data_IF_138702014480
#
_entry.id   IF_138702014480
#
_cell.length_a   1.000
_cell.length_b   1.000
_cell.length_c   1.000
_cell.angle_alpha   90.00
_cell.angle_beta   90.00
_cell.angle_gamma   90.00
#
_symmetry.space_group_name_H-M   'P 1'
#
loop_
_entity.id
_entity.type
_entity.pdbx_description
1 polymer ?
#
# COMPACT_ATOMS: atom_id res chain seq x y z
N UNK A 1 -3.04 -8.80 0.49
CA UNK A 1 -3.00 -7.37 -0.38
C UNK A 1 -3.99 -6.18 0.30
N UNK A 2 -3.53 -5.35 -0.01
CA UNK A 2 -4.29 -3.84 0.44
C UNK A 2 -5.36 -3.51 -0.07
N UNK A 3 -6.37 -3.09 0.53
CA UNK A 3 -7.52 -2.07 -0.21
C UNK A 3 -7.01 -0.61 -0.59
N UNK A 4 -5.59 -0.24 -0.70
CA UNK A 4 -5.04 0.89 -1.09
C UNK A 4 -6.15 1.56 0.02
N UNK A 5 -6.24 1.80 1.40
CA UNK A 5 -6.84 2.69 2.21
C UNK A 5 -6.15 3.15 3.61
N UNK A 6 -6.03 4.43 3.63
CA UNK A 6 -5.53 4.83 4.83
C UNK A 6 -6.61 5.29 5.93
N UNK A 7 -6.98 4.52 6.53
CA UNK A 7 -8.38 4.60 7.21
C UNK A 7 -8.41 4.48 9.18
N UNK A 8 -8.97 4.88 9.78
CA UNK A 8 -9.51 4.73 10.93
C UNK A 8 -9.74 3.74 11.49
N UNK A 9 -10.58 2.87 10.81
CA UNK A 9 -10.69 1.34 10.84
C UNK A 9 -12.28 1.53 11.80
N UNK A 10 -12.94 2.50 11.03
CA UNK A 10 -14.96 2.57 11.53
C UNK A 10 -15.35 1.10 12.70
N UNK A 11 -15.31 -0.26 12.25
CA UNK A 11 -15.21 -1.46 12.42
C UNK A 11 -14.77 -1.57 13.88
N UNK A 12 -13.22 -1.32 13.95
CA UNK A 12 -12.59 -1.30 15.44
C UNK A 12 -13.09 -0.83 17.00
N UNK A 13 -14.08 0.47 16.42
CA UNK A 13 -15.03 1.32 17.39
C UNK A 13 -16.24 -0.14 18.64
N UNK A 14 -16.14 -1.31 17.53
CA UNK A 14 -17.40 -2.20 17.96
C UNK A 14 -16.53 -3.16 18.90
N UNK A 15 -15.02 -3.20 18.84
CA UNK A 15 -14.21 -4.31 19.77
C UNK A 15 -13.80 -3.07 21.06
N UNK A 16 -14.22 -1.69 21.28
CA UNK A 16 -13.59 -0.70 21.79
C UNK A 16 -11.74 -0.71 22.01
N UNK A 17 -11.58 -0.44 20.57
CA UNK A 17 -10.34 -0.34 19.99
C UNK A 17 -9.93 1.23 19.91
N UNK A 18 -10.60 1.72 20.88
CA UNK A 18 -10.21 3.50 20.96
C UNK A 18 -8.75 3.61 20.55
N UNK A 19 -8.02 3.72 21.19
CA UNK A 19 -6.52 3.79 21.27
C UNK A 19 -5.91 3.49 20.02
N UNK A 20 -6.37 2.78 19.13
CA UNK A 20 -5.54 2.08 17.47
C UNK A 20 -6.33 3.22 16.46
N UNK A 21 -7.79 3.40 17.10
CA UNK A 21 -8.63 4.18 15.87
C UNK A 21 -8.08 5.65 16.21
N UNK A 22 -7.99 6.07 17.29
CA UNK A 22 -7.06 7.78 17.78
C UNK A 22 -6.09 7.68 16.99
N UNK A 23 -5.10 6.69 17.07
CA UNK A 23 -3.92 6.59 16.11
C UNK A 23 -3.89 6.42 14.65
N UNK A 24 -4.18 5.81 14.03
CA UNK A 24 -4.99 5.66 12.62
C UNK A 24 -5.08 7.01 12.00
N UNK A 25 -6.41 7.98 12.66
CA UNK A 25 -7.17 8.91 12.34
C UNK A 25 -5.83 10.17 12.58
N UNK A 26 -4.98 10.29 13.28
CA UNK A 26 -4.17 11.11 13.02
C UNK A 26 -2.71 11.30 12.49
N UNK A 27 -2.53 9.46 11.96
CA UNK A 27 -1.37 9.30 10.87
C UNK A 27 -2.14 9.41 9.67
N UNK A 28 -3.82 9.27 9.63
CA UNK A 28 -4.81 9.99 8.34
C UNK A 28 -3.74 11.20 7.94
N UNK A 29 -3.66 12.10 8.61
CA UNK A 29 -3.62 13.90 8.15
C UNK A 29 -2.35 13.51 8.07
N UNK A 30 -1.30 13.28 9.01
CA UNK A 30 0.16 12.82 8.56
C UNK A 30 0.78 12.67 7.32
N UNK A 31 0.05 11.68 6.86
CA UNK A 31 -0.26 10.92 5.59
C UNK A 31 -0.55 11.52 4.55
N UNK A 32 -1.31 12.27 4.44
CA UNK A 32 -1.98 13.65 3.55
C UNK A 32 -1.41 14.12 3.39
N UNK A 33 -0.25 14.99 4.45
CA UNK A 33 0.48 15.90 4.41
C UNK A 33 2.04 15.83 4.11
N UNK A 34 2.57 14.39 3.99
CA UNK A 34 3.57 13.96 3.76
C UNK A 34 3.80 13.62 1.97
N UNK A 35 2.61 12.92 1.61
CA UNK A 35 2.63 12.40 0.88
C UNK A 35 1.63 12.70 -0.48
N UNK A 36 1.44 14.32 -0.54
CA UNK A 36 -0.09 14.84 -1.27
C UNK A 36 -0.14 13.88 -2.65
N UNK A 37 0.67 13.41 -3.31
CA UNK A 37 0.27 12.83 -4.64
C UNK A 37 0.20 11.46 -4.42
N UNK A 38 0.36 10.61 -3.69
CA UNK A 38 -0.21 9.33 -3.63
C UNK A 38 -1.09 9.52 -2.58
N UNK A 39 -1.65 10.26 -1.23
CA UNK A 39 -2.48 9.84 -0.55
C UNK A 39 -3.14 11.17 -1.08
N UNK A 40 -4.54 10.62 -1.25
CA UNK A 40 -5.83 11.72 -0.86
C UNK A 40 -6.49 11.39 -0.37
N UNK A 41 -7.71 12.46 0.06
CA UNK A 41 -8.78 12.41 0.48
C UNK A 41 -9.90 11.46 -0.25
N UNK A 42 -10.75 10.80 0.86
CA UNK A 42 -11.68 9.90 -0.03
C UNK A 42 -12.93 10.02 0.79
N UNK A 43 -14.13 10.16 0.22
CA UNK A 43 -15.45 9.69 1.34
C UNK A 43 -15.94 8.67 0.73
N UNK A 44 -16.71 7.86 2.11
CA UNK A 44 -16.95 6.45 1.94
C UNK A 44 -18.25 6.64 2.44
N UNK A 45 -19.08 5.89 1.64
CA UNK A 45 -20.45 5.73 1.43
C UNK A 45 -21.19 3.94 2.12
N UNK A 46 -21.77 4.29 3.36
CA UNK A 46 -22.25 2.97 3.95
C UNK A 46 -23.28 2.99 3.50
N UNK A 47 -24.08 2.32 2.71
CA UNK A 47 -25.55 2.06 2.59
C UNK A 47 -25.95 1.36 3.49
N UNK A 48 -27.41 1.69 4.30
CA UNK A 48 -28.04 1.11 5.82
C UNK A 48 -28.96 0.15 4.79
N UNK A 49 -28.84 -1.22 5.66
CA UNK A 49 -29.67 -2.34 5.71
C UNK A 49 -29.75 -2.51 7.29
N UNK A 50 -31.47 -1.81 7.09
CA UNK A 50 -32.29 -2.49 8.38
C UNK A 50 -31.94 -3.80 9.17
N UNK A 51 -31.72 -5.00 8.48
CA UNK A 51 -31.48 -5.70 9.75
C UNK A 51 -30.11 -6.38 9.80
N UNK A 52 -29.16 -5.61 9.40
CA UNK A 52 -28.16 -5.54 10.01
C UNK A 52 -27.55 -5.24 11.27
N UNK A 53 -27.51 -3.36 10.96
CA UNK A 53 -27.03 -2.13 12.02
C UNK A 53 -28.61 -1.70 12.35
N UNK A 54 -28.84 -1.09 13.35
CA UNK A 54 -29.37 -0.05 13.58
C UNK A 54 -29.15 1.22 13.26
N UNK A 55 -29.62 2.25 12.57
CA UNK A 55 -29.32 3.30 12.01
C UNK A 55 -28.29 4.23 13.26
N UNK A 56 -29.19 4.43 14.49
CA UNK A 56 -28.53 4.92 15.55
C UNK A 56 -27.78 4.94 15.90
N UNK A 57 -27.14 3.39 16.35
CA UNK A 57 -25.60 2.76 16.00
C UNK A 57 -24.77 3.19 15.42
N UNK A 58 -25.11 3.08 14.50
CA UNK A 58 -23.92 3.84 12.85
C UNK A 58 -23.34 4.94 12.83
N UNK A 59 -24.45 6.32 13.23
CA UNK A 59 -24.25 7.43 13.60
C UNK A 59 -23.74 8.00 14.91
N UNK A 60 -23.61 6.99 16.32
CA UNK A 60 -23.78 7.18 17.31
C UNK A 60 -21.83 6.93 17.05
N UNK A 61 -21.63 5.64 16.15
CA UNK A 61 -20.23 5.26 16.38
C UNK A 61 -19.39 6.40 14.55
N UNK A 62 -19.88 6.42 14.18
CA UNK A 62 -19.90 8.06 13.27
C UNK A 62 -19.43 9.34 13.90
N UNK A 63 -20.44 9.33 14.54
CA UNK A 63 -19.91 10.27 15.82
C UNK A 63 -18.77 10.69 16.34
N UNK A 64 -18.13 9.22 17.05
CA UNK A 64 -17.04 8.88 17.92
C UNK A 64 -15.97 9.05 17.05
N UNK A 65 -16.15 8.44 15.55
CA UNK A 65 -14.97 8.26 15.09
C UNK A 65 -14.68 10.33 14.15
N UNK A 66 -15.14 10.98 14.01
CA UNK A 66 -14.96 12.02 14.44
C UNK A 66 -14.70 12.76 14.86
N UNK A 67 -14.78 12.54 16.25
CA UNK A 67 -14.26 13.16 17.44
C UNK A 67 -13.11 12.59 18.29
N UNK A 68 -12.69 11.07 17.32
CA UNK A 68 -11.94 10.76 18.54
C UNK A 68 -10.20 11.03 17.95
N UNK A 69 -10.26 11.81 16.78
CA UNK A 69 -8.70 12.31 16.13
C UNK A 69 -9.05 13.82 15.63
N UNK A 70 -8.23 14.14 15.63
CA UNK A 70 -8.35 15.86 14.92
C UNK A 70 -8.79 15.97 13.62
N UNK A 71 -9.28 16.50 12.95
CA UNK A 71 -9.49 16.48 11.52
C UNK A 71 -8.78 18.13 10.95
N UNK A 72 -8.13 18.35 10.24
CA UNK A 72 -7.44 19.11 9.68
C UNK A 72 -8.03 19.76 8.04
N UNK A 73 -8.60 18.43 7.53
CA UNK A 73 -8.63 18.60 5.68
C UNK A 73 -9.33 17.76 5.35
N UNK A 74 -10.20 16.95 5.98
CA UNK A 74 -11.32 15.94 6.26
C UNK A 74 -12.62 16.27 7.03
N UNK A 75 -13.91 16.45 5.35
CA UNK A 75 -15.26 16.61 6.16
C UNK A 75 -15.51 15.71 7.09
N UNK A 76 -16.72 15.95 8.42
CA UNK A 76 -17.20 15.12 8.89
C UNK A 76 -17.99 14.33 8.45
N UNK A 77 -18.80 13.52 9.31
CA UNK A 77 -19.58 12.02 8.96
C UNK A 77 -21.38 12.94 8.93
N UNK A 78 -21.85 12.66 7.63
CA UNK A 78 -23.28 13.25 7.26
C UNK A 78 -24.36 11.76 7.29
N UNK A 79 -25.50 11.82 7.26
CA UNK A 79 -26.82 10.63 7.28
C UNK A 79 -26.83 11.26 5.33
N UNK A 80 -27.22 9.99 4.65
CA UNK A 80 -27.48 10.17 2.72
C UNK A 80 -28.55 9.78 2.73
N UNK A 81 -29.96 10.20 1.93
CA UNK A 81 -31.08 9.56 1.34
C UNK A 81 -30.48 9.11 -0.04
N UNK A 82 -30.72 7.92 -0.69
CA UNK A 82 -30.42 7.58 -2.03
C UNK A 82 -31.71 7.55 -2.85
N UNK A 83 -31.63 8.15 -3.82
CA UNK A 83 -33.12 8.48 -4.84
C UNK A 83 -32.71 7.61 -5.82
N UNK A 84 -33.55 8.04 -7.17
CA UNK A 84 -33.70 6.69 -8.29
C UNK A 84 -32.30 7.04 -9.43
N UNK A 85 -31.93 8.10 -8.80
CA UNK A 85 -30.16 8.32 -9.40
C UNK A 85 -29.02 7.44 -8.69
N UNK A 86 -29.29 7.10 -7.85
CA UNK A 86 -28.66 6.17 -7.04
C UNK A 86 -28.02 4.46 -7.59
N UNK A 87 -26.73 4.64 -7.51
CA UNK A 87 -26.10 3.02 -8.31
C UNK A 87 -26.63 2.30 -7.79
N UNK A 88 -27.23 2.43 -6.21
CA UNK A 88 -27.76 1.34 -5.32
C UNK A 88 -28.90 0.73 -5.74
N UNK A 89 -29.06 -0.51 -5.27
CA UNK A 89 -31.05 -0.82 -5.57
C UNK A 89 -31.82 -0.13 -4.92
N UNK A 90 -33.13 -0.23 -5.24
CA UNK A 90 -33.95 1.00 -4.95
C UNK A 90 -34.58 0.34 -3.44
N UNK A 91 -34.25 -0.78 -2.87
CA UNK A 91 -34.48 -0.68 -1.44
C UNK A 91 -33.68 -0.49 -0.35
N UNK A 92 -32.76 0.15 -0.84
CA UNK A 92 -31.35 0.55 0.17
C UNK A 92 -31.61 2.74 -0.39
N UNK A 93 -32.16 2.70 0.40
CA UNK A 93 -32.97 4.25 0.40
C UNK A 93 -32.21 5.12 1.46
N UNK A 94 -31.20 4.84 2.36
CA UNK A 94 -30.70 5.37 3.42
C UNK A 94 -29.03 4.91 3.68
N UNK A 95 -28.32 6.10 4.12
CA UNK A 95 -26.72 5.35 4.09
C UNK A 95 -26.09 6.52 4.95
N UNK A 96 -25.14 6.55 4.80
CA UNK A 96 -24.04 7.52 5.27
C UNK A 96 -22.94 7.83 4.75
N UNK A 97 -22.44 9.08 5.11
CA UNK A 97 -20.90 9.52 4.58
C UNK A 97 -20.04 9.61 5.29
N UNK A 98 -18.62 9.79 5.18
CA UNK A 98 -17.87 9.66 6.14
C UNK A 98 -16.41 9.79 5.24
N UNK A 99 -15.38 10.58 5.91
CA UNK A 99 -13.96 10.85 5.27
C UNK A 99 -13.00 9.83 5.60
N UNK A 100 -12.09 9.08 4.93
CA UNK A 100 -10.69 8.52 4.97
C UNK A 100 -10.30 9.05 3.88
N UNK A 101 -9.03 7.78 3.63
CA UNK A 101 -7.89 8.55 2.53
C UNK A 101 -8.05 6.86 1.97
N UNK A 102 -7.84 7.18 0.31
CA UNK A 102 -7.36 6.55 -0.58
C UNK A 102 -5.35 6.63 -1.09
N UNK A 103 -4.99 5.86 -0.77
CA UNK A 103 -3.32 5.60 -1.06
C UNK A 103 -2.92 4.73 -2.36
N UNK A 104 -1.95 5.48 -2.98
CA UNK A 104 -1.34 4.51 -3.96
C UNK A 104 -0.13 3.72 -3.15
N UNK A 105 -0.62 2.80 -2.02
CA UNK A 105 0.22 1.62 -1.36
C UNK A 105 1.83 1.10 -1.97
N UNK A 106 1.63 1.15 -3.30
CA UNK A 106 2.78 0.38 -3.47
C UNK A 106 4.16 1.62 -3.82
N UNK A 107 3.45 2.39 -4.40
CA UNK A 107 4.10 3.88 -4.49
C UNK A 107 4.63 4.52 -3.24
N UNK A 108 3.70 4.03 -1.79
CA UNK A 108 4.36 4.25 -0.41
C UNK A 108 5.31 3.58 -0.08
N UNK A 109 5.25 2.27 -0.59
CA UNK A 109 6.77 1.64 -0.71
C UNK A 109 7.59 2.20 -1.16
N UNK A 110 7.60 1.97 -2.27
CA UNK A 110 8.61 2.78 -3.20
C UNK A 110 9.09 4.10 -2.18
N UNK A 111 8.54 4.86 -2.32
CA UNK A 111 9.07 6.65 -1.63
C UNK A 111 9.72 6.32 -0.46
N UNK A 112 9.29 5.37 0.39
CA UNK A 112 9.92 5.20 1.87
C UNK A 112 11.23 4.58 1.55
N UNK A 113 11.34 3.46 0.76
CA UNK A 113 12.89 2.83 0.23
C UNK A 113 13.76 4.26 -0.07
N UNK A 114 13.15 5.20 -0.91
CA UNK A 114 14.12 6.30 -1.66
C UNK A 114 14.26 7.60 -0.68
N UNK A 115 13.63 7.67 0.65
CA UNK A 115 13.67 8.40 1.16
C UNK A 115 14.54 7.92 2.13
N UNK A 116 14.82 6.67 2.76
CA UNK A 116 15.94 6.06 3.14
C UNK A 116 17.12 5.97 2.19
N UNK A 117 17.15 5.70 1.12
CA UNK A 117 18.60 5.64 0.29
C UNK A 117 18.99 7.32 0.11
N UNK A 118 17.76 8.29 0.40
CA UNK A 118 18.28 9.90 -0.09
C UNK A 118 18.72 10.32 1.52
N UNK A 119 18.58 9.35 2.64
CA UNK A 119 19.34 9.77 3.94
C UNK A 119 20.32 9.05 4.12
N UNK A 120 21.32 8.06 3.02
CA UNK A 120 22.45 7.29 3.88
C UNK A 120 22.32 5.87 3.61
N UNK A 121 20.57 5.46 3.45
CA UNK A 121 20.91 3.92 3.58
C UNK A 121 21.02 3.34 2.46
N UNK A 122 21.47 2.07 2.56
CA UNK A 122 21.69 0.99 1.30
C UNK A 122 20.61 0.51 1.19
N UNK A 123 19.97 0.30 0.08
CA UNK A 123 18.53 -1.03 0.02
C UNK A 123 19.12 -1.69 -1.14
N UNK A 124 19.11 -3.14 -1.03
CA UNK A 124 19.34 -4.07 -1.59
C UNK A 124 18.12 -4.90 -2.07
N UNK A 125 17.56 -4.49 -3.54
CA UNK A 125 16.57 -5.70 -4.11
C UNK A 125 17.12 -6.54 -4.73
N UNK A 126 16.08 -7.67 -4.51
CA UNK A 126 16.39 -9.02 -4.83
C UNK A 126 17.65 -9.85 -4.08
N UNK A 127 18.21 -9.46 -3.19
CA UNK A 127 18.90 -10.08 -1.84
C UNK A 127 18.31 -10.50 -1.02
N UNK A 128 18.17 -11.81 -0.33
CA UNK A 128 17.61 -12.07 0.49
C UNK A 128 18.85 -13.08 1.56
N UNK A 129 18.10 -12.12 3.02
CA UNK A 129 18.84 -12.84 4.08
C UNK A 129 18.98 -14.36 4.22
N UNK A 130 20.50 -15.36 4.33
CA UNK A 130 20.35 -16.67 3.97
C UNK A 130 20.71 -17.07 5.74
N UNK A 131 21.34 -16.33 6.17
CA UNK A 131 21.37 -16.35 7.60
C UNK A 131 21.94 -15.27 8.52
N UNK A 132 22.01 -15.32 9.38
CA UNK A 132 22.64 -14.53 10.46
C UNK A 132 22.67 -14.98 11.80
N UNK A 133 24.03 -14.45 12.31
CA UNK A 133 24.13 -15.02 13.95
C UNK A 133 25.32 -14.02 14.50
N UNK A 134 25.33 -13.90 15.92
CA UNK A 134 25.83 -13.01 16.82
C UNK A 134 27.15 -13.22 17.00
N UNK A 135 28.10 -12.60 16.82
CA UNK A 135 29.64 -12.90 16.60
C UNK A 135 30.48 -11.60 17.74
N UNK A 136 30.85 -11.45 18.49
CA UNK A 136 31.50 -10.73 19.80
C UNK A 136 31.07 -9.31 19.27
N UNK A 137 29.77 -8.89 19.71
CA UNK A 137 29.07 -8.28 20.14
C UNK A 137 28.03 -7.42 18.46
N UNK A 138 28.37 -8.40 17.78
CA UNK A 138 27.80 -7.88 16.36
C UNK A 138 26.75 -8.74 15.72
N UNK A 139 25.98 -8.58 14.93
CA UNK A 139 25.25 -9.50 14.12
C UNK A 139 26.24 -10.14 12.57
N UNK A 140 26.38 -10.83 12.36
CA UNK A 140 27.26 -10.99 10.94
C UNK A 140 26.34 -11.86 10.36
N UNK A 141 25.51 -10.94 9.34
CA UNK A 141 24.45 -11.57 8.34
C UNK A 141 25.04 -11.99 6.82
N UNK A 142 24.73 -13.29 6.39
CA UNK A 142 25.06 -13.46 4.92
C UNK A 142 23.91 -13.22 4.29
N UNK A 143 24.10 -12.78 2.80
CA UNK A 143 22.98 -12.34 2.06
C UNK A 143 23.34 -12.97 0.37
N UNK A 144 22.27 -13.51 0.07
CA UNK A 144 22.71 -14.05 -1.40
C UNK A 144 21.82 -13.18 -3.01
N UNK A 145 22.54 -12.76 -3.52
CA UNK A 145 21.91 -11.97 -4.83
C UNK A 145 21.21 -13.04 -5.98
N UNK A 146 19.92 -12.09 -6.54
CA UNK A 146 19.51 -13.05 -7.30
C UNK A 146 20.15 -13.54 -8.33
N UNK A 147 21.45 -13.26 -8.40
CA UNK A 147 22.74 -14.21 -9.51
C UNK A 147 23.30 -15.60 -8.65
N UNK A 148 22.70 -15.50 -7.39
CA UNK A 148 23.25 -16.62 -6.50
C UNK A 148 24.62 -15.87 -6.26
N UNK A 149 24.91 -14.89 -5.99
CA UNK A 149 26.19 -13.95 -5.37
C UNK A 149 25.99 -14.16 -4.35
N UNK A 150 27.26 -14.64 -3.27
CA UNK A 150 27.11 -13.92 -1.62
C UNK A 150 27.96 -13.48 -1.04
N UNK A 151 27.55 -12.24 -0.27
CA UNK A 151 28.12 -11.24 0.55
C UNK A 151 27.76 -11.51 1.76
N UNK A 152 28.37 -10.73 3.12
CA UNK A 152 28.47 -10.93 4.48
C UNK A 152 28.44 -9.17 4.75
N UNK A 153 27.24 -8.88 5.89
CA UNK A 153 27.31 -7.82 6.23
C UNK A 153 27.44 -7.49 7.92
N UNK A 154 28.28 -7.02 8.70
CA UNK A 154 28.39 -6.95 10.24
C UNK A 154 27.64 -6.05 10.63
N UNK A 155 26.47 -5.70 11.53
CA UNK A 155 25.44 -4.55 12.49
C UNK A 155 25.58 -4.63 13.70
N UNK A 156 25.34 -3.37 14.69
CA UNK A 156 25.31 -3.57 15.61
C UNK A 156 23.70 -4.01 16.48
N UNK A 157 22.75 -4.42 15.45
CA UNK A 157 21.37 -4.31 15.57
C UNK A 157 20.38 -4.81 13.93
N UNK A 158 20.09 -6.13 14.44
CA UNK A 158 19.02 -6.82 13.71
C UNK A 158 17.86 -6.39 13.31
N UNK A 159 17.06 -5.55 12.60
CA UNK A 159 15.44 -5.63 12.69
C UNK A 159 15.27 -6.68 11.80
N UNK A 160 14.31 -7.10 12.22
CA UNK A 160 13.42 -8.65 11.06
C UNK A 160 12.12 -8.02 11.21
N UNK A 161 11.56 -7.42 10.09
CA UNK A 161 10.60 -6.57 9.68
C UNK A 161 9.91 -6.88 8.07
N UNK A 162 10.13 -9.27 8.24
CA UNK A 162 10.01 -9.64 7.17
C UNK A 162 8.46 -10.33 6.65
N UNK A 163 7.89 -9.59 7.63
CA UNK A 163 6.15 -9.54 7.57
C UNK A 163 5.56 -10.87 7.73
N UNK A 164 5.01 -11.80 6.84
CA UNK A 164 4.23 -13.15 6.71
C UNK A 164 5.87 -14.21 7.06
N UNK A 165 6.78 -14.02 6.55
CA UNK A 165 8.10 -14.60 7.01
C UNK A 165 8.85 -14.28 8.52
N UNK A 166 8.31 -13.55 9.37
CA UNK A 166 9.08 -13.17 10.43
C UNK A 166 9.74 -13.97 11.38
N UNK A 167 8.92 -15.04 11.94
CA UNK A 167 8.65 -15.72 12.60
C UNK A 167 9.57 -16.91 11.62
N UNK A 168 9.64 -17.60 10.70
CA UNK A 168 10.07 -18.46 9.37
C UNK A 168 11.87 -18.15 9.66
N UNK A 169 11.64 -16.63 9.65
CA UNK A 169 13.55 -15.92 9.49
C UNK A 169 14.04 -16.48 11.13
N UNK A 170 13.12 -16.05 12.07
CA UNK A 170 13.66 -16.36 13.48
C UNK A 170 14.21 -18.06 13.54
N UNK A 171 13.41 -18.94 13.08
CA UNK A 171 13.48 -20.18 13.05
C UNK A 171 14.79 -20.53 12.01
N UNK A 172 14.38 -20.61 10.90
CA UNK A 172 15.19 -21.20 9.54
C UNK A 172 16.27 -20.61 9.05
N UNK A 173 16.62 -18.95 9.35
CA UNK A 173 17.87 -18.29 9.23
C UNK A 173 18.85 -18.21 10.36
N UNK A 174 17.93 -17.93 11.58
CA UNK A 174 19.29 -17.42 12.82
C UNK A 174 19.23 -18.41 13.67
N UNK A 175 18.20 -19.86 13.80
CA UNK A 175 17.91 -20.94 14.67
C UNK A 175 17.34 -20.57 16.10
N UNK A 176 16.91 -19.81 16.22
CA UNK A 176 15.98 -19.32 17.16
C UNK A 176 14.97 -19.51 17.53
N UNK A 177 14.47 -19.87 18.42
CA UNK A 177 12.57 -19.73 18.74
C UNK A 177 12.07 -18.53 18.62
N UNK A 178 11.09 -18.45 17.54
CA UNK A 178 10.00 -17.10 18.00
C UNK A 178 9.14 -17.07 19.15
N UNK A 179 9.39 -15.66 19.41
CA UNK A 179 8.60 -15.80 20.72
C UNK A 179 7.06 -15.38 20.33
N UNK A 180 6.41 -15.20 19.30
CA UNK A 180 5.35 -15.73 18.43
C UNK A 180 5.00 -16.12 16.97
N UNK A 181 3.77 -16.95 17.28
CA UNK A 181 3.50 -17.60 16.14
C UNK A 181 2.99 -16.13 14.89
N UNK A 182 2.66 -16.59 13.66
CA UNK A 182 1.65 -15.70 12.69
C UNK A 182 0.55 -16.56 12.26
N UNK A 183 -0.48 -15.99 12.03
CA UNK A 183 -1.90 -16.50 11.62
C UNK A 183 -1.53 -15.62 10.09
N UNK A 184 -1.95 -16.33 8.89
CA UNK A 184 -1.52 -15.64 7.73
C UNK A 184 -3.60 -15.58 7.37
N UNK A 185 -4.18 -14.43 6.88
CA UNK A 185 -5.22 -14.40 6.44
C UNK A 185 -4.90 -14.24 4.69
N UNK A 186 -5.73 -14.59 3.80
CA UNK A 186 -6.08 -14.32 2.79
C UNK A 186 -6.77 -12.87 2.53
N UNK A 187 -6.20 -12.25 1.47
CA UNK A 187 -7.32 -11.21 0.97
C UNK A 187 -7.20 -11.27 -0.18
N UNK A 188 -8.23 -10.95 -1.09
CA UNK A 188 -8.38 -10.84 -2.22
C UNK A 188 -8.99 -9.82 -2.92
N UNK A 189 -8.89 -9.10 -3.98
CA UNK A 189 -9.68 -8.18 -4.89
C UNK A 189 -9.64 -8.74 -6.55
N UNK A 190 -11.17 -7.95 -6.99
CA UNK A 190 -11.21 -7.58 -8.21
C UNK A 190 -10.70 -6.86 -8.42
N UNK A 191 -10.57 -5.93 -9.57
CA UNK A 191 -10.94 -4.93 -10.86
C UNK A 191 -11.50 -5.02 -11.91
N UNK A 192 -12.38 -4.35 -12.12
CA UNK A 192 -13.56 -4.33 -12.88
C UNK A 192 -13.72 -3.34 -13.77
N UNK A 193 -14.44 -3.18 -15.18
CA UNK A 193 -14.73 -1.75 -15.29
C UNK A 193 -15.49 -1.21 -14.76
N UNK A 194 -15.41 0.48 -14.68
CA UNK A 194 -16.24 1.20 -13.50
C UNK A 194 -18.38 0.73 -13.56
N UNK A 195 -18.07 0.89 -12.03
CA UNK A 195 -18.97 0.22 -12.03
C UNK A 195 -20.52 1.25 -11.71
N UNK A 196 -19.75 2.73 -11.06
CA UNK A 196 -20.46 3.84 -10.72
C UNK A 196 -20.10 5.13 -11.19
N UNK A 197 -20.22 6.20 -11.29
CA UNK A 197 -20.29 7.72 -11.35
C UNK A 197 -19.63 8.64 -10.78
N UNK A 198 -19.91 8.43 -9.46
CA UNK A 198 -19.62 8.70 -8.40
C UNK A 198 -18.34 8.73 -7.69
N UNK A 199 -17.08 9.72 -7.21
CA UNK A 199 -16.29 9.83 -7.04
C UNK A 199 -15.75 9.47 -5.17
N UNK A 200 -16.97 8.84 -4.71
CA UNK A 200 -17.04 8.20 -3.22
C UNK A 200 -16.67 6.54 -3.42
N UNK A 201 -16.21 6.23 -2.57
CA UNK A 201 -16.20 4.46 -2.36
C UNK A 201 -17.42 3.86 -1.28
N UNK A 202 -17.79 3.05 -1.28
CA UNK A 202 -18.88 2.22 -0.71
C UNK A 202 -18.16 0.93 -0.17
N UNK A 203 -18.86 1.06 1.05
CA UNK A 203 -18.52 -0.11 2.06
C UNK A 203 -19.56 -0.87 2.44
N UNK A 204 -19.99 -1.91 2.09
CA UNK A 204 -20.89 -3.20 1.80
C UNK A 204 -21.03 -3.99 3.07
N UNK A 205 -21.65 -3.64 3.76
CA UNK A 205 -21.89 -4.91 4.79
C UNK A 205 -23.01 -5.99 4.36
N UNK A 206 -22.47 -7.02 5.15
CA UNK A 206 -22.95 -8.63 4.55
C UNK A 206 -23.58 -8.98 6.00
N UNK A 207 -24.40 -10.49 5.81
CA UNK A 207 -24.83 -10.73 6.81
C UNK A 207 -23.94 -11.68 7.74
N UNK A 208 -22.59 -12.32 6.82
CA UNK A 208 -22.08 -12.74 7.52
C UNK A 208 -20.92 -12.08 8.61
N UNK A 209 -21.23 -10.38 8.60
CA UNK A 209 -20.86 -9.66 9.29
C UNK A 209 -19.06 -9.09 8.59
N UNK A 210 -19.02 -9.72 7.77
CA UNK A 210 -17.41 -9.39 6.49
C UNK A 210 -17.75 -7.82 6.06
N UNK A 211 -17.37 -7.45 5.50
CA UNK A 211 -17.21 -5.72 5.09
C UNK A 211 -16.70 -6.00 3.01
N UNK A 212 -17.17 -5.47 1.89
CA UNK A 212 -16.30 -5.43 1.41
C UNK A 212 -16.23 -4.32 0.50
N UNK A 213 -15.36 -3.24 -0.06
CA UNK A 213 -15.41 -2.12 -0.08
C UNK A 213 -15.30 -2.35 -1.71
N UNK A 214 -16.26 -1.09 -2.84
CA UNK A 214 -16.28 -0.79 -4.05
C UNK A 214 -15.15 0.14 -4.19
N UNK A 215 -14.27 0.18 -4.79
CA UNK A 215 -13.43 1.77 -4.71
C UNK A 215 -13.43 2.54 -6.24
N UNK A 216 -13.27 3.81 -6.54
CA UNK A 216 -13.35 3.98 -7.76
C UNK A 216 -11.86 4.13 -8.14
N UNK A 217 -11.23 3.48 -9.41
CA UNK A 217 -9.67 3.03 -9.66
C UNK A 217 -9.35 3.68 -11.14
N UNK A 218 -8.25 4.17 -10.81
CA UNK A 218 -7.90 4.98 -12.18
C UNK A 218 -8.83 5.62 -13.12
N UNK A 219 -9.99 6.65 -12.72
CA UNK A 219 -10.85 6.73 -13.18
C UNK A 219 -12.29 6.16 -14.12
N UNK A 220 -11.19 5.01 -14.58
CA UNK A 220 -12.05 4.21 -15.49
C UNK A 220 -12.61 2.60 -14.70
N UNK A 221 -12.10 2.16 -14.06
CA UNK A 221 -12.12 1.17 -13.02
C UNK A 221 -12.74 1.06 -11.81
N UNK A 222 -13.25 -0.05 -10.80
CA UNK A 222 -13.66 -0.12 -10.03
C UNK A 222 -12.93 -1.06 -9.10
N UNK A 223 -12.40 -1.12 -8.02
CA UNK A 223 -11.73 -2.01 -7.34
C UNK A 223 -12.79 -2.59 -6.21
N UNK A 224 -13.11 -4.01 -6.39
CA UNK A 224 -14.00 -4.87 -5.40
C UNK A 224 -12.62 -5.54 -4.17
N UNK A 225 -13.65 -5.84 -3.49
CA UNK A 225 -12.94 -6.02 -2.13
C UNK A 225 -12.81 -5.81 -0.65
N UNK A 226 -12.63 -6.38 0.48
CA UNK A 226 -11.53 -7.83 0.70
C UNK A 226 -12.37 -9.27 1.04
N UNK A 227 -11.40 -9.89 0.93
CA UNK A 227 -11.90 -11.64 1.04
C UNK A 227 -11.42 -11.73 2.97
N UNK A 228 -11.62 -12.12 3.64
CA UNK A 228 -11.04 -12.93 4.97
C UNK A 228 -11.25 -14.52 4.57
N UNK A 229 -9.52 -15.19 4.56
CA UNK A 229 -9.89 -16.27 4.92
C UNK A 229 -8.43 -16.79 5.18
N UNK A 230 -8.21 -17.92 6.15
CA UNK A 230 -7.23 -18.06 6.04
C UNK A 230 -6.41 -19.27 5.62
N UNK A 231 -4.99 -18.70 5.56
CA UNK A 231 -4.11 -19.42 4.07
C UNK A 231 -3.21 -19.93 4.82
N UNK A 232 -2.85 -21.13 4.32
CA UNK A 232 -1.61 -22.21 4.99
C UNK A 232 -0.62 -22.39 4.21
N UNK A 233 -0.92 -21.86 2.72
CA UNK A 233 0.45 -22.14 1.55
C UNK A 233 1.44 -21.24 1.92
N UNK A 234 2.02 -21.21 0.77
CA UNK A 234 3.74 -19.96 0.53
C UNK A 234 2.77 -18.61 0.66
N UNK A 235 3.12 -17.60 1.11
CA UNK A 235 2.58 -16.35 1.56
C UNK A 235 3.01 -15.68 -0.28
N UNK A 236 4.33 -16.07 -0.57
CA UNK A 236 4.54 -15.41 -2.36
C UNK A 236 3.84 -16.09 -3.29
N UNK A 237 2.71 -17.26 -3.35
CA UNK A 237 1.86 -17.97 -3.91
C UNK A 237 0.60 -17.49 -3.99
N UNK A 238 0.18 -16.93 -2.95
CA UNK A 238 -1.35 -16.61 -3.07
C UNK A 238 -1.79 -15.75 -4.25
N UNK A 239 -3.13 -16.79 -4.33
CA UNK A 239 -4.02 -16.26 -5.10
C UNK A 239 -5.47 -16.33 -5.10
N UNK A 240 -6.27 -15.62 -5.60
CA UNK A 240 -7.96 -15.49 -5.37
C UNK A 240 -8.40 -16.73 -5.88
N UNK A 241 -9.23 -17.30 -4.79
CA UNK A 241 -10.02 -18.52 -5.24
C UNK A 241 -11.63 -18.43 -5.68
N UNK A 242 -12.07 -19.52 -6.40
CA UNK A 242 -12.86 -19.26 -7.26
C UNK A 242 -14.27 -18.82 -6.42
N UNK A 243 -14.18 -19.82 -4.87
CA UNK A 243 -15.14 -19.09 -4.10
C UNK A 243 -15.15 -17.45 -3.37
N UNK A 244 -13.89 -16.99 -3.38
CA UNK A 244 -13.45 -15.95 -3.06
C UNK A 244 -14.20 -15.21 -4.19
N UNK A 245 -13.80 -15.45 -5.64
CA UNK A 245 -14.57 -14.37 -6.56
C UNK A 245 -15.93 -14.69 -6.54
N UNK A 246 -16.86 -15.61 -6.38
CA UNK A 246 -18.53 -15.86 -6.08
C UNK A 246 -18.74 -14.74 -5.21
N UNK A 247 -17.85 -14.98 -3.97
CA UNK A 247 -18.52 -14.20 -3.08
C UNK A 247 -18.27 -12.72 -3.18
N UNK A 248 -17.12 -12.23 -3.83
CA UNK A 248 -17.40 -10.46 -4.11
C UNK A 248 -17.81 -10.20 -5.14
N UNK A 249 -18.56 -11.08 -6.15
CA UNK A 249 -19.67 -10.78 -7.20
C UNK A 249 -21.05 -10.57 -6.56
N UNK A 250 -21.48 -11.50 -5.83
CA UNK A 250 -22.85 -11.74 -5.06
C UNK A 250 -22.73 -10.36 -4.04
N UNK A 251 -21.71 -10.34 -3.05
CA UNK A 251 -21.41 -9.30 -2.41
C UNK A 251 -22.05 -7.89 -3.50
N UNK A 252 -21.30 -7.84 -4.20
CA UNK A 252 -21.72 -6.43 -4.99
C UNK A 252 -23.05 -6.82 -5.69
N UNK A 253 -23.50 -7.51 -6.61
CA UNK A 253 -24.55 -7.67 -6.80
C UNK A 253 -25.58 -7.94 -6.17
N UNK A 254 -25.71 -7.87 -5.23
CA UNK A 254 -27.01 -7.92 -4.47
C UNK A 254 -26.61 -6.10 -3.53
N UNK A 255 -25.89 -5.30 -4.14
CA UNK A 255 -26.14 -3.98 -3.58
C UNK A 255 -26.55 -2.79 -4.94
N UNK A 256 -25.68 -3.30 -6.08
CA UNK A 256 -26.17 -2.38 -6.88
C UNK A 256 -26.81 -2.62 -8.38
N UNK A 257 -27.56 -1.98 -8.53
CA UNK A 257 -28.24 -1.86 -10.01
C UNK A 257 -28.00 -2.58 -11.44
N UNK A 258 -26.69 -1.90 -11.35
CA UNK A 258 -25.95 -2.83 -12.19
C UNK A 258 -24.97 -4.32 -12.24
N UNK A 259 -24.70 -5.03 -12.69
CA UNK A 259 -24.60 -6.56 -12.31
C UNK A 259 -23.07 -6.17 -12.95
N UNK A 260 -22.37 -7.56 -12.45
CA UNK A 260 -20.98 -7.66 -12.30
C UNK A 260 -21.27 -9.46 -12.55
N UNK A 261 -20.08 -9.78 -13.41
CA UNK A 261 -20.04 -10.74 -14.04
C UNK A 261 -18.47 -11.50 -13.82
N UNK A 262 -18.25 -12.59 -14.09
CA UNK A 262 -16.55 -13.14 -14.13
C UNK A 262 -16.42 -12.44 -15.68
N UNK A 263 -17.06 -12.27 -16.68
CA UNK A 263 -16.07 -11.62 -17.86
C UNK A 263 -15.97 -10.09 -17.62
N UNK A 264 -16.39 -9.86 -16.38
CA UNK A 264 -16.45 -8.21 -16.18
C UNK A 264 -15.13 -8.30 -15.33
N UNK A 265 -13.91 -9.10 -15.04
CA UNK A 265 -12.50 -9.19 -14.26
C UNK A 265 -11.81 -9.14 -15.04
N UNK A 266 -10.84 -7.95 -15.48
CA UNK A 266 -10.11 -7.63 -16.07
C UNK A 266 -8.57 -7.93 -15.20
N UNK A 267 -8.76 -8.15 -14.00
CA UNK A 267 -7.64 -8.10 -13.22
C UNK A 267 -7.83 -9.23 -11.56
N UNK A 268 -7.66 -9.66 -11.01
CA UNK A 268 -7.39 -10.02 -9.92
C UNK A 268 -6.29 -10.09 -8.95
N UNK A 269 -5.71 -9.62 -7.75
CA UNK A 269 -4.70 -9.11 -6.85
C UNK A 269 -4.76 -9.90 -5.29
N UNK A 270 -4.31 -10.71 -4.80
CA UNK A 270 -4.05 -11.44 -3.28
C UNK A 270 -3.02 -11.48 -2.81
N UNK A 271 -3.23 -11.24 -1.37
CA UNK A 271 -2.16 -11.51 -0.54
C UNK A 271 -2.59 -11.64 1.18
N UNK A 272 -1.42 -12.05 1.73
CA UNK A 272 -1.83 -12.30 3.06
C UNK A 272 -1.21 -11.08 3.95
N UNK A 273 -2.10 -11.09 5.13
CA UNK A 273 -2.19 -10.19 6.21
C UNK A 273 -1.86 -11.60 7.34
N UNK A 274 -0.39 -10.87 7.83
CA UNK A 274 0.50 -11.48 9.01
C UNK A 274 -0.25 -11.26 10.26
N UNK A 275 -0.85 -11.80 11.12
CA UNK A 275 -1.47 -11.01 12.28
C UNK A 275 -0.69 -12.10 13.59
N UNK A 276 -0.38 -11.52 14.19
CA UNK A 276 0.33 -12.16 15.78
C UNK A 276 -0.93 -12.92 16.43
N UNK A 277 -0.20 -14.30 16.28
CA UNK A 277 -1.26 -15.45 16.53
C UNK A 277 -1.37 -14.93 18.10
N UNK A 278 -2.67 -14.30 18.80
CA UNK A 278 -3.25 -14.02 20.05
C UNK A 278 -4.26 -15.32 20.51
N UNK A 279 -4.16 -16.05 19.95
CA UNK A 279 -5.04 -17.57 20.29
C UNK A 279 -6.80 -17.40 20.15
N UNK A 280 -6.84 -16.19 19.56
CA UNK A 280 -8.51 -16.03 19.07
C UNK A 280 -8.48 -16.86 17.89
N UNK A 281 -9.82 -17.57 17.82
CA UNK A 281 -10.45 -18.69 17.02
C UNK A 281 -10.94 -18.14 15.78
N UNK A 282 -11.51 -16.71 15.93
CA UNK A 282 -11.90 -15.96 14.83
C UNK A 282 -10.93 -15.13 14.49
N UNK A 283 -10.97 -14.99 12.80
CA UNK A 283 -9.60 -14.27 12.30
C UNK A 283 -10.30 -12.95 11.98
N UNK A 284 -11.44 -12.45 12.38
CA UNK A 284 -11.92 -11.21 11.67
C UNK A 284 -11.92 -10.55 13.68
N UNK A 285 -11.43 -11.34 14.66
CA UNK A 285 -11.65 -10.80 16.01
C UNK A 285 -9.96 -10.68 16.39
N UNK A 286 -8.94 -11.10 15.73
CA UNK A 286 -7.82 -11.22 15.72
C UNK A 286 -6.89 -10.27 15.84
N UNK A 287 -6.25 -9.52 16.80
CA UNK A 287 -5.66 -8.21 16.91
C UNK A 287 -4.88 -7.62 15.60
N UNK A 288 -5.41 -6.62 15.18
CA UNK A 288 -4.34 -6.14 14.26
C UNK A 288 -3.50 -4.87 14.46
N UNK A 289 -2.93 -4.95 15.73
CA UNK A 289 -1.76 -4.52 16.72
C UNK A 289 -0.62 -4.55 16.22
N UNK A 290 0.28 -3.98 16.20
CA UNK A 290 1.77 -4.65 15.92
C UNK A 290 2.43 -5.15 17.51
N UNK A 291 3.15 -6.20 17.30
CA UNK A 291 3.84 -6.35 18.25
C UNK A 291 5.96 -6.46 18.11
N UNK A 292 5.63 -6.06 19.01
CA UNK A 292 7.68 -5.74 18.70
C UNK A 292 8.22 -6.51 20.31
N UNK A 293 9.13 -7.39 19.46
CA UNK A 293 9.87 -8.44 20.00
C UNK A 293 10.87 -8.59 20.32
N UNK A 294 11.62 -7.67 21.55
CA UNK A 294 13.15 -7.17 21.64
C UNK A 294 13.75 -8.29 21.68
N UNK A 295 14.83 -8.99 21.53
CA UNK A 295 15.54 -9.95 22.36
C UNK A 295 17.67 -9.83 22.19
N UNK A 296 18.22 -10.35 23.03
CA UNK A 296 19.84 -10.07 23.31
C UNK A 296 20.03 -9.78 24.91
N UNK A 297 20.84 -10.67 25.28
CA UNK A 297 20.83 -10.27 26.54
C UNK A 297 22.56 -9.00 26.43
N UNK A 298 22.62 -8.17 27.67
CA UNK A 298 23.66 -7.07 28.18
C UNK A 298 24.49 -7.88 27.40
N UNK A 299 25.04 -6.65 26.34
CA UNK A 299 26.17 -6.52 25.62
C UNK A 299 26.11 -7.46 24.50
N UNK A 300 25.06 -8.28 24.09
CA UNK A 300 24.86 -8.42 22.51
C UNK A 300 24.40 -7.74 21.66
N UNK A 301 24.31 -7.96 20.46
CA UNK A 301 23.85 -7.33 19.24
C UNK A 301 22.15 -7.88 19.35
N UNK A 302 21.44 -6.40 19.90
CA UNK A 302 19.59 -6.76 19.88
C UNK A 302 19.44 -7.18 18.39
N UNK A 303 17.99 -8.17 18.38
CA UNK A 303 16.88 -8.46 17.48
C UNK A 303 16.08 -7.96 17.74
N UNK A 304 15.15 -7.14 17.02
CA UNK A 304 14.00 -6.36 17.10
C UNK A 304 13.21 -7.38 15.44
N UNK A 305 12.24 -7.68 16.36
CA UNK A 305 11.51 -8.44 15.69
C UNK A 305 9.88 -7.63 15.33
N UNK A 306 9.48 -7.58 14.08
CA UNK A 306 8.02 -6.75 14.44
C UNK A 306 7.50 -8.04 13.50
N UNK A 307 5.96 -8.38 14.78
CA UNK A 307 4.97 -9.07 14.41
C UNK A 307 3.85 -8.25 13.92
N UNK A 308 2.99 -8.90 12.76
CA UNK A 308 1.72 -7.58 12.40
C UNK A 308 2.12 -6.42 12.25
N UNK A 309 0.78 -5.47 12.36
CA UNK A 309 0.78 -4.05 11.72
C UNK A 309 0.22 -4.16 11.05
N UNK A 310 -0.09 -2.51 10.60
CA UNK A 310 -1.09 -2.17 9.49
C UNK A 310 -0.37 -0.74 8.90
N UNK A 311 -0.81 -0.81 7.25
CA UNK A 311 -0.11 0.07 6.78
C UNK A 311 -0.48 1.91 6.70
N UNK A 312 -1.47 1.87 7.42
CA UNK A 312 -2.05 3.26 8.22
C UNK A 312 -1.13 3.78 9.40
N UNK A 313 -1.09 2.71 10.18
CA UNK A 313 0.31 3.19 11.40
C UNK A 313 1.74 2.86 11.25
N UNK A 314 2.31 2.23 10.18
CA UNK A 314 3.74 1.88 9.76
C UNK A 314 4.53 2.93 10.31
N UNK A 315 4.11 4.18 9.92
CA UNK A 315 5.23 5.13 10.68
C UNK A 315 5.66 5.47 12.02
N UNK A 316 4.29 4.98 13.05
CA UNK A 316 4.41 5.08 14.58
C UNK A 316 4.79 3.52 14.48
N UNK A 317 4.68 2.29 13.88
CA UNK A 317 5.08 1.25 14.29
C UNK A 317 6.82 1.46 13.97
N UNK A 318 7.44 1.90 13.15
CA UNK A 318 8.61 2.33 12.21
C UNK A 318 9.14 3.20 14.10
N UNK A 319 8.44 3.95 14.59
CA UNK A 319 9.24 5.15 15.92
C UNK A 319 9.07 4.41 17.27
N UNK A 320 8.08 3.27 17.08
CA UNK A 320 7.80 2.50 18.21
C UNK A 320 9.44 1.30 18.57
N UNK A 321 9.41 1.20 17.58
CA UNK A 321 10.90 0.16 16.92
C UNK A 321 12.11 0.70 17.36
N UNK A 322 12.24 2.50 16.90
CA UNK A 322 13.22 2.92 17.00
C UNK A 322 13.76 3.50 18.30
N UNK A 323 12.28 3.34 19.07
CA UNK A 323 12.18 3.84 20.63
C UNK A 323 12.88 2.50 21.70
N UNK A 324 12.52 1.35 21.13
CA UNK A 324 12.83 0.15 21.34
C UNK A 324 14.64 -0.27 21.32
N UNK A 325 14.86 0.01 20.51
CA UNK A 325 16.35 0.54 19.79
C UNK A 325 17.26 1.54 20.30
N UNK A 326 16.60 2.85 21.00
CA UNK A 326 17.37 3.50 21.80
C UNK A 326 18.22 3.30 22.18
N UNK A 327 18.23 2.29 23.54
CA UNK A 327 18.89 2.32 24.74
C UNK A 327 20.63 1.61 23.83
N UNK A 328 20.70 0.79 22.67
CA UNK A 328 22.02 0.71 22.26
C UNK A 328 22.55 1.41 21.33
N UNK A 329 21.88 2.46 21.31
CA UNK A 329 22.81 3.79 20.43
C UNK A 329 22.61 5.09 21.19
N UNK A 330 23.71 5.47 20.99
CA UNK A 330 24.13 6.49 21.86
C UNK A 330 24.12 7.99 21.10
N UNK A 331 23.43 8.14 19.89
CA UNK A 331 23.41 8.93 18.49
C UNK A 331 22.03 9.11 17.95
N UNK A 332 20.90 8.61 18.38
CA UNK A 332 19.58 8.64 18.31
C UNK A 332 18.99 10.07 18.44
N UNK A 333 18.80 10.81 17.03
CA UNK A 333 17.83 12.28 17.31
C UNK A 333 16.37 11.48 17.47
N UNK A 334 16.04 13.07 18.00
CA UNK A 334 13.99 12.71 18.08
C UNK A 334 13.54 12.58 16.75
N UNK A 335 12.54 11.76 17.14
CA UNK A 335 11.99 11.32 16.19
C UNK A 335 11.43 12.81 15.48
N UNK A 336 11.44 12.31 13.79
CA UNK A 336 11.13 13.97 12.92
C UNK A 336 10.56 13.09 11.36
N UNK A 337 10.06 12.03 11.41
CA UNK A 337 9.14 11.38 10.50
C UNK A 337 8.29 11.80 9.89
N UNK A 338 7.17 12.46 11.48
CA UNK A 338 5.57 12.91 11.40
C UNK A 338 5.77 14.11 10.37
N UNK A 339 6.76 15.35 10.06
CA UNK A 339 6.83 16.50 9.50
C UNK A 339 7.74 16.20 8.06
N UNK A 340 8.12 15.04 8.39
CA UNK A 340 9.42 15.20 6.57
C UNK A 340 8.38 14.74 5.56
N UNK A 341 8.40 15.00 4.66
CA UNK A 341 7.88 14.64 3.43
C UNK A 341 8.57 13.71 2.72
N UNK A 342 7.37 12.95 1.65
CA UNK A 342 8.43 12.11 0.94
C UNK A 342 8.63 12.48 0.01
N UNK A 343 9.80 11.54 -0.52
CA UNK A 343 9.95 12.04 -2.10
C UNK A 343 8.88 12.34 -2.88
N UNK A 344 8.77 13.68 -3.62
CA UNK A 344 8.21 14.06 -4.59
C UNK A 344 6.84 14.55 -4.00
N UNK A 345 6.97 14.47 -2.73
CA UNK A 345 5.77 15.77 -1.91
C UNK A 345 6.08 16.75 -1.44
N UNK A 346 7.68 17.42 -1.63
CA UNK A 346 8.25 18.22 -1.46
C UNK A 346 7.95 19.61 -2.18
N UNK A 347 7.44 20.89 -1.31
CA UNK A 347 6.52 21.60 -1.92
C UNK A 347 6.04 22.06 -2.74
N UNK A 348 4.86 20.78 -2.52
CA UNK A 348 3.75 20.64 -3.49
C UNK A 348 2.88 20.94 -2.78
N UNK A 349 1.71 21.48 -3.77
CA UNK A 349 0.42 21.95 -3.06
C UNK A 349 -0.78 21.12 -3.78
N UNK A 350 -1.10 20.70 -5.48
CA UNK A 350 -1.83 20.00 -5.44
C UNK A 350 -1.32 18.58 -6.73
N UNK A 351 -1.90 17.92 -7.11
CA UNK A 351 -1.48 17.27 -8.09
C UNK A 351 -2.17 18.07 -9.15
N UNK A 352 -2.94 18.77 -9.61
CA UNK A 352 -3.58 19.42 -10.15
C UNK A 352 -2.53 20.60 -10.71
N UNK A 353 -2.40 21.53 -9.64
CA UNK A 353 -1.22 22.38 -10.06
C UNK A 353 0.07 22.15 -10.25
N UNK A 354 0.51 21.29 -9.95
CA UNK A 354 1.62 20.67 -10.95
C UNK A 354 1.46 20.26 -11.93
N UNK A 355 0.60 19.31 -12.40
CA UNK A 355 0.61 18.93 -13.95
C UNK A 355 -0.09 20.52 -14.35
N UNK A 356 -0.64 21.46 -14.17
CA UNK A 356 -0.73 22.46 -14.86
C UNK A 356 0.43 23.19 -15.32
N UNK A 357 1.36 23.40 -14.02
CA UNK A 357 2.38 24.02 -14.25
C UNK A 357 3.59 22.91 -15.16
N UNK A 358 3.60 21.37 -15.13
CA UNK A 358 4.19 20.84 -16.05
C UNK A 358 3.79 21.30 -17.56
N UNK A 359 2.36 21.29 -17.58
CA UNK A 359 2.01 21.35 -19.41
C UNK A 359 2.49 23.27 -19.64
N UNK A 360 2.39 23.91 -18.68
CA UNK A 360 2.43 25.38 -19.01
C UNK A 360 3.70 25.45 -18.89
N UNK A 361 5.01 25.04 -18.47
CA UNK A 361 6.24 24.82 -18.73
C UNK A 361 6.59 24.30 -20.27
N UNK A 362 6.10 22.93 -20.56
CA UNK A 362 6.63 22.14 -21.50
C UNK A 362 4.90 21.91 -22.33
N UNK A 363 4.65 22.89 -23.26
CA UNK A 363 3.38 22.94 -23.72
C UNK A 363 3.22 21.76 -25.21
N UNK A 364 4.03 21.11 -26.00
CA UNK A 364 3.88 19.72 -25.80
C UNK A 364 3.39 18.38 -25.54
N UNK A 365 3.61 18.73 -23.73
CA UNK A 365 3.70 17.73 -23.11
C UNK A 365 2.24 17.20 -22.82
N UNK A 366 1.60 15.81 -23.07
CA UNK A 366 0.12 15.73 -23.07
C UNK A 366 -0.32 15.45 -21.47
N UNK A 367 -1.77 16.54 -21.93
CA UNK A 367 -2.27 16.58 -20.47
C UNK A 367 -2.48 15.16 -19.54
N UNK A 368 -2.50 13.90 -19.94
CA UNK A 368 -3.12 12.91 -18.96
C UNK A 368 -1.68 12.34 -18.78
N UNK A 369 -0.44 12.64 -19.34
CA UNK A 369 0.91 12.27 -19.02
C UNK A 369 1.31 12.85 -17.90
N UNK A 370 0.94 14.39 -17.79
CA UNK A 370 1.17 15.27 -17.30
C UNK A 370 0.72 14.96 -15.22
N UNK A 371 -0.86 14.96 -15.80
CA UNK A 371 -1.98 14.18 -14.78
C UNK A 371 -1.25 13.26 -14.13
N UNK A 372 -1.15 12.04 -15.01
CA UNK A 372 0.06 10.94 -14.14
C UNK A 372 0.79 11.24 -13.31
N UNK A 373 2.08 11.65 -13.84
CA UNK A 373 3.27 11.84 -13.03
C UNK A 373 2.58 12.82 -12.26
N UNK A 374 1.71 13.72 -11.87
CA UNK A 374 1.78 14.64 -10.54
C UNK A 374 1.38 13.95 -9.18
N UNK A 375 0.68 12.62 -10.18
CA UNK A 375 -0.26 11.91 -9.01
C UNK A 375 1.03 10.81 -8.42
N UNK A 376 1.63 10.46 -9.63
CA UNK A 376 2.89 8.49 -9.34
C UNK A 376 4.21 9.66 -8.88
N UNK A 377 4.88 10.61 -9.59
CA UNK A 377 5.91 10.97 -8.95
C UNK A 377 6.09 12.31 -8.17
N UNK A 378 4.86 13.45 -8.08
CA UNK A 378 4.90 14.57 -7.76
C UNK A 378 6.00 15.47 -7.99
N UNK A 379 6.85 16.15 -7.85
CA UNK A 379 7.60 17.19 -7.51
C UNK A 379 8.78 16.69 -8.43
N UNK A 380 8.91 15.22 -8.18
CA UNK A 380 10.24 14.46 -9.04
C UNK A 380 9.52 14.46 -10.45
N UNK A 381 8.68 14.71 -10.62
CA UNK A 381 7.88 14.66 -12.40
C UNK A 381 9.32 15.97 -13.16
N UNK A 382 9.88 16.93 -12.20
CA UNK A 382 10.34 18.06 -13.11
C UNK A 382 11.62 17.19 -13.24
N UNK A 383 11.96 15.99 -12.48
CA UNK A 383 13.53 15.20 -12.97
C UNK A 383 13.42 14.15 -14.67
N UNK A 384 12.13 14.05 -14.87
CA UNK A 384 11.67 13.07 -15.95
C UNK A 384 11.69 14.31 -17.48
N UNK A 385 11.95 15.52 -16.68
CA UNK A 385 11.71 16.98 -17.78
C UNK A 385 13.22 17.65 -17.72
N UNK A 386 14.09 17.39 -17.07
CA UNK A 386 15.41 17.43 -16.94
C UNK A 386 16.38 17.60 -18.21
N UNK A 387 16.41 18.79 -18.47
CA UNK A 387 17.18 18.74 -20.21
C UNK A 387 16.32 17.96 -21.88
N UNK A 388 14.98 18.55 -21.22
CA UNK A 388 14.02 17.82 -22.39
C UNK A 388 13.47 18.89 -23.10
N UNK A 389 13.43 19.30 -24.45
CA UNK A 389 12.96 20.17 -25.15
C UNK A 389 11.97 19.61 -25.72
N UNK A 390 11.66 18.54 -26.36
CA UNK A 390 10.54 18.12 -27.12
C UNK A 390 10.06 16.35 -26.43
N UNK A 391 9.03 16.50 -27.31
CA UNK A 391 8.53 15.14 -27.38
C UNK A 391 9.96 14.11 -27.74
N UNK A 392 10.33 14.20 -28.62
CA UNK A 392 11.67 13.44 -29.50
C UNK A 392 13.01 13.13 -28.21
N UNK A 393 12.97 14.11 -27.01
CA UNK A 393 13.57 13.99 -26.14
C UNK A 393 13.35 12.71 -24.91
N UNK A 394 11.75 12.50 -24.88
CA UNK A 394 11.17 11.44 -24.44
C UNK A 394 11.90 10.00 -24.80
N UNK A 395 12.56 9.78 -25.78
CA UNK A 395 13.04 8.68 -26.49
C UNK A 395 11.89 8.11 -27.27
N UNK A 396 11.53 6.35 -27.17
CA UNK A 396 10.68 5.30 -27.71
C UNK A 396 9.05 5.52 -26.98
N UNK A 397 8.37 6.02 -27.69
CA UNK A 397 7.34 5.50 -27.21
C UNK A 397 6.73 3.76 -27.22
N UNK A 398 6.93 3.54 -25.64
CA UNK A 398 6.89 2.14 -25.40
C UNK A 398 5.21 1.55 -25.30
N UNK A 399 4.28 2.62 -25.08
CA UNK A 399 2.54 2.38 -25.75
C UNK A 399 1.69 3.35 -24.21
N UNK A 400 0.85 3.43 -24.36
CA UNK A 400 -0.15 4.09 -23.09
C UNK A 400 0.39 5.43 -22.49
N UNK A 401 0.95 6.30 -22.95
CA UNK A 401 1.80 7.48 -22.72
C UNK A 401 2.80 7.42 -21.89
N UNK A 402 3.96 6.06 -22.02
CA UNK A 402 4.73 5.26 -21.45
C UNK A 402 6.14 5.78 -22.69
N UNK A 403 7.16 6.32 -22.33
CA UNK A 403 8.18 6.52 -22.97
C UNK A 403 9.78 5.95 -22.20
N UNK A 404 10.76 5.41 -23.17
CA UNK A 404 11.87 5.25 -22.69
C UNK A 404 12.33 5.63 -21.31
N UNK A 405 12.15 7.13 -21.67
CA UNK A 405 12.63 8.00 -20.31
C UNK A 405 12.35 7.95 -18.92
N UNK A 406 10.89 7.56 -19.32
CA UNK A 406 9.80 7.03 -18.02
C UNK A 406 10.29 5.74 -17.32
N UNK A 407 10.54 4.75 -18.47
CA UNK A 407 10.99 3.50 -17.96
C UNK A 407 12.75 3.30 -17.23
N UNK A 408 13.23 4.29 -18.16
CA UNK A 408 14.92 4.25 -17.74
C UNK A 408 14.45 4.77 -16.29
N UNK A 409 14.22 6.08 -15.80
CA UNK A 409 13.95 6.73 -14.81
C UNK A 409 13.79 5.55 -13.60
N UNK A 410 12.67 4.90 -13.58
CA UNK A 410 11.99 3.88 -12.87
C UNK A 410 13.20 2.53 -13.09
N UNK A 411 13.80 2.30 -13.28
CA UNK A 411 14.71 1.13 -13.78
C UNK A 411 15.83 1.80 -12.63
N UNK A 412 16.29 3.12 -12.80
CA UNK A 412 17.54 3.92 -12.08
C UNK A 412 17.39 4.33 -10.70
N UNK A 413 15.87 4.93 -11.00
CA UNK A 413 15.87 5.68 -9.25
C UNK A 413 14.89 4.79 -8.10
N UNK A 414 13.70 4.05 -8.82
CA UNK A 414 12.95 3.03 -8.45
C UNK A 414 12.88 1.57 -8.39
N UNK A 415 14.17 0.88 -8.26
CA UNK A 415 14.62 -0.27 -8.83
C UNK A 415 13.60 -1.20 -9.52
N UNK A 416 13.16 -0.51 -10.40
CA UNK A 416 12.38 -1.47 -11.46
C UNK A 416 12.87 -2.60 -12.40
N UNK A 417 13.04 -3.86 -12.31
CA UNK A 417 13.11 -4.87 -13.03
C UNK A 417 12.83 -5.46 -14.07
N UNK A 418 11.87 -5.49 -13.98
CA UNK A 418 11.02 -5.94 -14.98
C UNK A 418 9.54 -5.52 -15.46
N UNK A 419 9.05 -5.83 -16.57
CA UNK A 419 7.79 -4.92 -16.97
C UNK A 419 6.67 -5.10 -16.15
N UNK A 420 6.44 -6.15 -14.84
CA UNK A 420 5.28 -6.33 -13.94
C UNK A 420 5.49 -5.07 -13.34
N UNK A 421 7.09 -4.76 -12.67
CA UNK A 421 7.20 -3.72 -11.77
C UNK A 421 6.93 -2.40 -12.27
N UNK A 422 6.86 -1.91 -13.38
CA UNK A 422 6.61 -0.97 -14.29
C UNK A 422 5.05 -0.55 -14.48
N UNK A 423 4.32 -1.46 -14.85
CA UNK A 423 3.33 -1.46 -15.32
C UNK A 423 2.29 -1.82 -13.93
N UNK A 424 2.46 -2.08 -12.74
CA UNK A 424 1.64 -2.90 -11.70
C UNK A 424 1.86 -2.33 -10.52
N UNK A 425 3.07 -2.04 -10.50
CA UNK A 425 3.44 -1.59 -8.91
C UNK A 425 4.09 -0.53 -9.43
N UNK A 426 4.36 0.44 -10.10
CA UNK A 426 4.97 1.99 -10.06
C UNK A 426 3.73 2.83 -10.89
N UNK A 427 3.78 2.49 -12.19
CA UNK A 427 2.89 3.08 -13.22
C UNK A 427 0.81 2.88 -13.22
N UNK A 428 0.71 1.37 -12.87
CA UNK A 428 -0.57 1.37 -13.29
C UNK A 428 -0.90 1.12 -14.48
N UNK A 429 -0.39 1.32 -15.56
CA UNK A 429 -0.26 1.31 -16.79
C UNK A 429 -0.97 0.08 -17.71
N UNK A 430 -0.71 -1.26 -16.70
CA UNK A 430 -0.93 -2.59 -17.39
C UNK A 430 -2.12 -2.56 -17.46
N UNK A 431 -3.56 -1.82 -16.78
CA UNK A 431 -4.34 -1.47 -17.10
C UNK A 431 -5.07 -1.05 -18.36
N UNK A 432 -4.53 -0.04 -19.16
CA UNK A 432 -3.75 0.34 -20.11
C UNK A 432 -3.42 -0.39 -21.19
N UNK A 433 -2.34 -1.03 -21.59
CA UNK A 433 -1.57 -1.55 -22.71
C UNK A 433 -2.05 -2.72 -23.16
N UNK A 434 -1.62 -2.58 -24.25
CA UNK A 434 -2.23 -4.04 -24.72
C UNK A 434 -0.96 -5.04 -24.77
N UNK A 435 -1.68 -6.29 -25.11
CA UNK A 435 -0.47 -7.23 -24.92
C UNK A 435 0.84 -7.08 -26.00
N UNK A 436 0.55 -6.08 -27.01
CA UNK A 436 2.14 -6.36 -27.57
C UNK A 436 2.75 -4.91 -27.27
N UNK A 437 2.12 -3.87 -26.37
CA UNK A 437 2.64 -2.92 -25.85
C UNK A 437 3.32 -3.73 -24.28
N UNK A 438 3.28 -4.69 -24.00
CA UNK A 438 3.71 -5.16 -22.74
C UNK A 438 4.57 -5.96 -22.98
N UNK A 439 4.30 -6.62 -24.18
CA UNK A 439 6.02 -7.00 -24.61
C UNK A 439 6.85 -6.37 -25.26
N UNK A 440 6.40 -5.43 -25.73
CA UNK A 440 7.72 -4.17 -25.97
C UNK A 440 8.42 -3.74 -25.02
N UNK A 441 7.56 -3.62 -24.04
CA UNK A 441 8.19 -3.04 -22.63
C UNK A 441 9.01 -3.87 -21.91
N UNK A 442 8.52 -5.37 -22.23
CA UNK A 442 9.92 -6.26 -21.78
C UNK A 442 10.83 -6.83 -22.66
N UNK A 443 10.73 -6.12 -23.89
CA UNK A 443 11.80 -6.43 -24.93
C UNK A 443 13.11 -5.37 -24.46
N UNK A 444 12.27 -4.13 -24.68
CA UNK A 444 13.12 -2.68 -24.13
C UNK A 444 13.48 -2.99 -22.63
N UNK A 445 13.51 -3.14 -21.88
CA UNK A 445 13.83 -3.68 -20.70
C UNK A 445 14.68 -4.97 -20.22
N UNK A 446 14.51 -6.20 -21.08
CA UNK A 446 15.56 -6.92 -21.12
C UNK A 446 17.30 -6.26 -22.08
N UNK A 447 16.70 -5.65 -22.97
CA UNK A 447 17.90 -4.91 -23.64
C UNK A 447 18.88 -3.72 -22.84
N UNK A 448 17.75 -3.06 -22.05
CA UNK A 448 18.40 -2.09 -20.88
C UNK A 448 19.77 -2.90 -20.01
N UNK A 449 18.70 -4.24 -19.30
CA UNK A 449 19.58 -4.93 -18.24
C UNK A 449 20.76 -5.75 -18.92
N UNK A 450 20.87 -5.81 -20.06
CA UNK A 450 21.80 -6.29 -20.51
C UNK A 450 23.19 -4.97 -20.55
N UNK A 451 22.69 -3.86 -21.46
CA UNK A 451 23.90 -2.82 -20.94
C UNK A 451 24.61 -2.56 -19.65
N UNK A 452 23.60 -2.73 -18.92
CA UNK A 452 23.40 -2.28 -16.85
C UNK A 452 24.96 -3.20 -17.10
N UNK A 453 24.79 -4.32 -16.83
CA UNK A 453 25.67 -5.64 -16.41
C UNK A 453 26.87 -5.86 -17.37
N UNK A 454 27.17 -5.05 -18.60
CA UNK A 454 28.36 -4.68 -19.13
C UNK A 454 29.15 -3.88 -18.38
N UNK A 455 28.75 -2.67 -18.39
CA UNK A 455 29.00 -1.19 -17.60
C UNK A 455 29.54 -1.80 -16.06
N UNK A 456 28.67 -2.88 -15.50
CA UNK A 456 29.15 -2.96 -14.49
C UNK A 456 30.50 -4.45 -14.08
N UNK A 457 30.96 -4.86 -15.46
CA UNK A 457 31.22 -5.74 -15.83
C UNK A 457 33.04 -4.93 -16.31
N UNK A 458 33.29 -3.99 -16.33
CA UNK A 458 34.08 -3.14 -17.42
C UNK A 458 34.51 -2.19 -16.07
#
# INVERSE_FOLDING_TARGET
ASSKLIHGGLRYLEHYEFRLVREALAEREVLLAKAPHIVKPMRFVLPHRPHLRPAWMIRAGLFLYDHLGKREKLAGSTSLKFGADSPLKAEITKGFEYSDCWVDDARLVVLNAMAAREKGAHVHTQTRCVGARRNKGLWEMNFERADGSLFSIRSKALVNAAGPWVAKFIKDDLKLDSPYGIRLIQGSHLIVPKLYDAPNAFILQNEDQRIVFTIPYMDQFTIIGTTDREYTGDPAKVSITEEETDYLLNVVNAHFKQQVTRSDILRTYSGVRPLCNDESDNPSAVTRDYTLALSGAPGEAPLLSVFGGKLTTYRKLAESAMAQLTPYFTQIKPSWTATATLPGGENMTTPKALSAALISKHSWLDAAIAKRWAITYGNRSWRLLDGVQGLSDMGEHIGSGLYSREVDYLCSQEWALDAQDILWRRTKLGLFTTAEEQAHLSQYMATLNLKNRKVEAA
#
